data_IF_736917384732
#
_entry.id   IF_736917384732
#
_cell.length_a   1.000
_cell.length_b   1.000
_cell.length_c   1.000
_cell.angle_alpha   90.00
_cell.angle_beta   90.00
_cell.angle_gamma   90.00
#
_symmetry.space_group_name_H-M   'P 1'
#
loop_
_entity.id
_entity.type
_entity.pdbx_description
1 polymer ?
#
# COMPACT_ATOMS: atom_id res chain seq x y z
N UNK A 1 17.71 -2.07 2.47
CA UNK A 1 19.52 -2.12 2.54
C UNK A 1 19.80 -3.06 1.77
N UNK A 2 19.61 -4.33 1.33
CA UNK A 2 20.51 -5.30 0.83
C UNK A 2 20.21 -4.77 -0.86
N UNK A 3 18.85 -3.93 -0.94
CA UNK A 3 19.07 -3.53 -2.75
C UNK A 3 19.89 -2.61 -2.92
N UNK A 4 20.19 -1.72 -1.96
CA UNK A 4 21.33 -0.60 -1.51
C UNK A 4 23.00 -0.72 -1.73
N UNK A 5 23.08 -1.98 -0.90
CA UNK A 5 24.11 -2.40 -1.14
C UNK A 5 24.68 -3.18 -2.69
N UNK A 6 23.72 -3.59 -3.40
CA UNK A 6 23.48 -4.03 -4.79
C UNK A 6 23.36 -2.62 -5.93
N UNK A 7 23.54 -1.21 -5.29
CA UNK A 7 23.77 -0.53 -6.07
C UNK A 7 22.11 0.33 -6.61
N UNK A 8 20.87 -0.48 -5.80
CA UNK A 8 19.48 0.06 -6.20
C UNK A 8 19.00 0.70 -4.97
N UNK A 9 18.59 2.09 -5.63
CA UNK A 9 17.03 2.82 -4.57
C UNK A 9 16.28 1.96 -4.57
N UNK A 10 15.87 1.92 -3.01
CA UNK A 10 14.61 1.29 -2.62
C UNK A 10 13.56 1.86 -1.74
N UNK A 11 12.53 2.06 -1.58
CA UNK A 11 11.40 2.39 -0.63
C UNK A 11 10.69 0.76 -0.45
N UNK A 12 11.04 1.01 1.64
CA UNK A 12 10.17 -0.02 1.89
C UNK A 12 9.31 0.27 2.93
N UNK A 13 7.85 0.28 2.65
CA UNK A 13 6.95 0.26 3.85
C UNK A 13 6.94 -0.50 5.05
N UNK A 14 7.33 -0.42 6.33
CA UNK A 14 6.95 -1.37 7.46
C UNK A 14 6.53 -0.36 8.44
N UNK A 15 6.73 -1.10 9.52
CA UNK A 15 6.33 -0.84 10.97
C UNK A 15 7.72 -1.25 11.68
N UNK A 16 8.30 0.29 12.39
CA UNK A 16 9.39 0.03 13.12
C UNK A 16 9.69 -0.86 14.02
N UNK A 17 10.75 -1.85 14.14
CA UNK A 17 10.78 -2.59 15.45
C UNK A 17 10.72 -2.41 16.84
N UNK A 18 11.58 -0.71 16.61
CA UNK A 18 10.87 -0.30 18.18
C UNK A 18 9.82 0.75 18.11
N UNK A 19 9.76 1.22 17.32
CA UNK A 19 8.54 2.79 17.47
C UNK A 19 7.36 1.97 17.70
N UNK A 20 7.02 0.82 16.86
CA UNK A 20 5.74 0.15 16.33
C UNK A 20 5.03 1.05 15.18
N UNK A 21 5.16 2.57 15.12
CA UNK A 21 5.48 2.91 14.26
C UNK A 21 5.25 2.42 12.56
N UNK A 22 4.01 3.16 11.71
CA UNK A 22 4.27 3.15 10.39
C UNK A 22 5.38 3.80 9.51
N UNK A 23 6.16 3.64 8.80
CA UNK A 23 7.44 4.38 8.12
C UNK A 23 7.25 3.52 6.65
N UNK A 24 7.52 4.58 6.23
CA UNK A 24 8.20 4.79 4.66
C UNK A 24 9.83 4.39 5.10
N UNK A 25 11.10 3.52 4.45
CA UNK A 25 12.37 3.69 4.85
C UNK A 25 12.92 3.80 3.48
N UNK A 26 13.41 4.85 3.18
CA UNK A 26 14.23 5.16 1.45
C UNK A 26 15.50 4.55 2.04
N UNK A 27 16.34 3.85 1.05
CA UNK A 27 18.10 3.18 1.12
C UNK A 27 18.16 3.77 -0.20
N UNK A 28 19.58 4.21 0.21
CA UNK A 28 20.32 4.74 -1.17
C UNK A 28 22.09 4.02 -0.73
N UNK A 29 22.35 3.59 -1.93
CA UNK A 29 24.27 3.38 -2.21
C UNK A 29 25.15 4.86 -1.53
N UNK A 30 25.71 4.42 -1.10
CA UNK A 30 26.84 5.43 -0.79
C UNK A 30 27.81 5.22 -1.63
N UNK A 31 28.60 6.12 -2.43
CA UNK A 31 29.47 5.87 -3.23
C UNK A 31 30.74 6.74 -2.81
N UNK A 32 31.93 5.83 -2.78
CA UNK A 32 33.29 6.38 -2.38
C UNK A 32 33.14 8.38 -3.55
N UNK A 33 33.19 7.92 -4.43
CA UNK A 33 33.04 9.12 -5.04
C UNK A 33 31.47 9.21 -6.37
N UNK A 34 31.64 10.53 -7.25
CA UNK A 34 30.92 10.52 -8.28
C UNK A 34 30.90 9.95 -9.50
N UNK A 35 32.26 9.22 -9.56
CA UNK A 35 32.02 8.34 -10.55
C UNK A 35 31.18 7.39 -10.64
N UNK A 36 31.15 6.84 -12.80
CA UNK A 36 30.31 5.77 -12.63
C UNK A 36 30.71 4.25 -12.27
N UNK A 37 31.66 4.61 -11.62
CA UNK A 37 32.53 3.07 -11.48
C UNK A 37 32.76 2.68 -10.06
N UNK A 38 32.13 3.48 -9.45
CA UNK A 38 32.85 4.12 -7.92
C UNK A 38 31.55 2.62 -6.79
N UNK A 39 33.24 2.43 -5.94
CA UNK A 39 32.85 1.43 -5.02
C UNK A 39 31.84 1.77 -4.38
N UNK A 40 30.55 0.91 -3.82
CA UNK A 40 29.88 1.35 -2.85
C UNK A 40 30.29 1.13 -1.37
N UNK A 41 30.39 2.00 -0.58
CA UNK A 41 31.07 2.26 0.63
C UNK A 41 30.20 2.52 1.75
N UNK A 42 28.86 2.01 1.15
CA UNK A 42 28.10 2.09 2.72
C UNK A 42 26.54 2.44 1.94
N UNK A 43 25.51 2.57 2.74
CA UNK A 43 24.19 2.67 2.55
C UNK A 43 23.57 3.92 3.34
N UNK A 44 23.26 5.13 3.32
CA UNK A 44 22.37 6.05 3.44
C UNK A 44 20.99 5.49 3.82
N UNK A 45 19.94 5.66 4.56
CA UNK A 45 18.95 5.15 5.20
C UNK A 45 18.07 6.53 5.90
N UNK A 46 16.80 6.87 5.28
CA UNK A 46 16.03 7.73 6.23
C UNK A 46 14.45 7.07 6.27
N UNK A 47 14.16 7.46 7.52
CA UNK A 47 12.69 7.06 7.97
C UNK A 47 11.83 8.08 7.88
N UNK A 48 10.86 8.16 6.84
CA UNK A 48 9.56 9.20 6.80
C UNK A 48 7.86 8.67 7.41
N UNK A 49 7.57 9.11 8.26
CA UNK A 49 6.55 8.83 9.07
C UNK A 49 5.14 8.76 8.13
N UNK A 50 4.31 8.10 8.29
CA UNK A 50 2.99 7.55 6.93
C UNK A 50 1.94 8.32 7.50
N UNK A 51 2.01 9.56 8.10
CA UNK A 51 1.16 10.25 8.87
C UNK A 51 0.86 11.28 7.38
N UNK A 52 2.13 11.91 6.49
CA UNK A 52 1.46 12.89 5.40
C UNK A 52 0.17 11.83 4.42
N UNK A 53 1.02 10.24 4.07
CA UNK A 53 0.57 9.87 3.57
C UNK A 53 -1.07 9.59 3.57
N UNK A 54 -1.53 9.13 4.61
CA UNK A 54 -2.60 8.69 5.28
C UNK A 54 -3.62 10.13 5.36
N UNK A 55 -3.03 11.23 5.36
CA UNK A 55 -3.62 12.44 5.47
C UNK A 55 -3.87 13.10 4.01
N UNK A 56 -2.71 12.30 2.76
CA UNK A 56 -3.65 12.33 1.54
C UNK A 56 -4.44 11.46 1.02
N UNK A 57 -4.91 10.21 1.74
CA UNK A 57 -5.80 9.61 1.03
C UNK A 57 -6.64 9.61 2.09
N UNK A 58 -6.96 10.44 3.02
CA UNK A 58 -8.30 10.89 3.33
C UNK A 58 -8.97 12.08 2.85
N UNK A 59 -8.25 12.87 2.63
CA UNK A 59 -8.41 14.10 1.51
C UNK A 59 -9.18 13.66 0.18
N UNK A 60 -8.98 12.20 0.03
CA UNK A 60 -9.71 11.99 -1.45
C UNK A 60 -11.40 11.59 -1.01
N UNK A 61 -11.68 11.98 0.17
CA UNK A 61 -12.91 11.55 0.67
C UNK A 61 -13.27 10.12 -0.16
N UNK A 62 -13.03 9.44 -0.50
CA UNK A 62 -13.18 8.18 -1.22
C UNK A 62 -12.44 7.05 -0.06
N UNK A 63 -13.35 5.92 0.15
CA UNK A 63 -12.82 4.69 0.51
C UNK A 63 -11.12 4.13 -0.16
N UNK A 64 -10.25 4.07 0.69
CA UNK A 64 -9.07 3.96 0.18
C UNK A 64 -8.47 2.91 0.90
N UNK A 65 -7.60 1.92 0.01
CA UNK A 65 -6.41 1.34 0.93
C UNK A 65 -5.40 0.77 -0.20
N UNK A 66 -4.24 0.82 1.00
CA UNK A 66 -2.77 0.92 0.33
C UNK A 66 -2.30 -0.71 0.70
N UNK A 67 -2.32 -1.79 0.18
CA UNK A 67 -2.37 -3.47 -0.51
C UNK A 67 -0.89 -3.30 -0.15
N UNK A 68 0.20 -3.97 0.59
CA UNK A 68 1.37 -4.58 0.90
C UNK A 68 1.41 -5.84 -0.34
N UNK A 69 2.55 -6.12 -1.27
CA UNK A 69 2.70 -7.66 -1.69
C UNK A 69 1.90 -8.66 -1.38
N UNK A 70 1.55 -8.75 -0.15
CA UNK A 70 0.89 -9.86 0.28
C UNK A 70 -0.41 -9.79 0.72
N UNK A 71 -0.86 -8.57 0.37
CA UNK A 71 -2.50 -7.83 0.58
C UNK A 71 -2.85 -7.50 1.88
N UNK A 72 -2.00 -7.15 2.76
CA UNK A 72 -2.08 -6.43 4.37
C UNK A 72 -2.30 -4.86 3.61
N UNK A 73 -3.71 -4.37 4.03
CA UNK A 73 -3.92 -2.90 4.22
C UNK A 73 -3.24 -2.32 5.07
N UNK A 74 -1.92 -1.89 4.74
CA UNK A 74 -0.89 -1.09 5.00
C UNK A 74 -1.52 0.55 6.07
N UNK A 75 -2.13 1.21 4.91
CA UNK A 75 -2.91 2.37 5.07
C UNK A 75 -4.57 2.22 4.53
N UNK A 76 -5.61 2.98 5.44
CA UNK A 76 -6.74 2.87 4.53
C UNK A 76 -7.54 4.25 5.06
N UNK A 77 -8.32 4.63 4.51
CA UNK A 77 -9.53 5.62 4.79
C UNK A 77 -10.18 5.25 5.97
N UNK A 78 -10.45 3.84 5.65
CA UNK A 78 -11.11 3.27 7.02
C UNK A 78 -10.66 2.60 7.79
N UNK A 79 -9.96 3.64 9.20
CA UNK A 79 -9.42 2.77 10.68
C UNK A 79 -9.74 0.83 10.48
N UNK A 80 -11.06 0.93 10.18
CA UNK A 80 -11.28 -0.66 10.62
C UNK A 80 -10.58 -1.88 9.48
N UNK A 81 -10.30 -1.02 8.28
CA UNK A 81 -9.50 -1.88 6.98
C UNK A 81 -8.23 -1.97 7.11
N UNK A 82 -7.78 -1.34 8.35
CA UNK A 82 -6.42 -1.12 8.96
C UNK A 82 -5.91 -2.45 8.90
N UNK A 83 -4.28 -3.08 8.37
CA UNK A 83 -3.66 -4.56 8.53
C UNK A 83 -4.90 -5.91 8.67
N UNK A 84 -6.27 -4.94 7.42
CA UNK A 84 -6.74 -5.85 7.12
C UNK A 84 -6.09 -6.90 5.88
N UNK A 85 -6.46 -7.99 6.07
CA UNK A 85 -5.35 -9.02 4.74
C UNK A 85 -6.98 -9.21 3.40
N UNK A 86 -6.77 -8.62 2.27
CA UNK A 86 -7.49 -9.20 1.45
C UNK A 86 -7.64 -11.02 1.25
N UNK A 87 -8.54 -10.65 0.68
CA UNK A 87 -9.70 -12.69 0.55
C UNK A 87 -8.55 -12.93 -0.68
N UNK A 88 -8.71 -13.95 -0.49
CA UNK A 88 -8.81 -15.24 0.28
C UNK A 88 -7.66 -15.36 1.26
N UNK A 89 -7.81 -15.74 2.89
CA UNK A 89 -7.12 -15.85 3.92
C UNK A 89 -6.99 -17.35 3.95
N UNK A 90 -5.96 -17.45 3.46
CA UNK A 90 -5.04 -18.60 3.59
C UNK A 90 -3.60 -18.61 4.79
N UNK A 91 -4.05 -19.63 5.24
CA UNK A 91 -2.63 -20.34 6.10
C UNK A 91 -1.39 -19.39 5.63
N UNK A 92 -0.86 -20.28 4.17
CA UNK A 92 0.22 -19.92 3.99
C UNK A 92 0.35 -18.30 3.45
N UNK A 93 -0.64 -17.74 3.07
CA UNK A 93 -0.52 -15.85 3.16
C UNK A 93 -0.02 -15.68 4.28
N UNK A 94 -0.84 -16.54 5.66
CA UNK A 94 -0.80 -15.30 6.76
C UNK A 94 1.10 -16.04 7.17
N UNK A 95 1.36 -17.27 6.91
CA UNK A 95 2.59 -17.36 7.26
C UNK A 95 3.81 -16.79 6.79
N UNK A 96 3.32 -16.41 4.96
CA UNK A 96 4.21 -15.46 4.39
C UNK A 96 4.27 -14.25 4.66
N UNK A 97 3.08 -13.22 5.79
CA UNK A 97 3.20 -11.82 5.71
C UNK A 97 4.10 -11.87 7.09
N UNK A 98 3.82 -13.22 8.23
CA UNK A 98 4.65 -13.16 9.43
C UNK A 98 6.23 -13.56 9.53
N UNK A 99 6.04 -14.13 8.25
CA UNK A 99 7.89 -14.75 7.62
C UNK A 99 8.46 -13.34 7.21
N UNK A 100 7.94 -11.86 6.16
CA UNK A 100 8.16 -11.16 5.93
C UNK A 100 8.86 -9.72 7.24
N UNK A 101 8.14 -10.24 8.29
CA UNK A 101 8.51 -9.38 9.51
C UNK A 101 8.30 -7.90 9.56
N UNK A 102 7.74 -7.34 8.02
CA UNK A 102 7.38 -6.29 7.66
C UNK A 102 6.73 -4.99 8.66
N UNK A 103 5.01 -5.94 9.25
CA UNK A 103 3.94 -5.87 9.93
C UNK A 103 4.28 -5.81 11.36
N UNK A 104 5.91 -5.57 11.76
CA UNK A 104 6.01 -5.63 13.59
C UNK A 104 5.11 -6.79 14.11
N UNK A 105 4.57 -6.42 15.17
CA UNK A 105 3.79 -7.45 15.98
C UNK A 105 2.33 -7.65 15.67
N UNK A 106 1.69 -7.11 14.95
CA UNK A 106 0.42 -7.00 13.96
C UNK A 106 -0.19 -8.53 14.01
N UNK A 107 0.97 -9.55 13.42
CA UNK A 107 0.47 -10.69 13.00
C UNK A 107 1.35 -11.37 14.16
N UNK A 108 1.83 -11.39 14.84
CA UNK A 108 3.11 -12.53 15.94
C UNK A 108 1.89 -13.01 16.10
N UNK A 109 0.63 -12.48 17.01
CA UNK A 109 -0.74 -13.54 17.86
C UNK A 109 -1.86 -12.74 16.98
N UNK A 110 -2.54 -13.61 16.94
CA UNK A 110 -3.91 -13.85 16.78
C UNK A 110 -4.65 -13.99 15.52
N UNK A 111 -5.84 -14.04 15.10
CA UNK A 111 -6.64 -14.33 13.73
C UNK A 111 -6.54 -12.32 12.41
N UNK A 112 -5.63 -13.04 11.53
CA UNK A 112 -6.15 -11.72 10.85
C UNK A 112 -7.25 -11.10 10.79
N UNK A 113 -7.62 -10.12 10.58
CA UNK A 113 -9.02 -9.79 9.97
C UNK A 113 -8.85 -9.78 8.18
N UNK A 114 -10.12 -10.17 7.53
CA UNK A 114 -10.42 -10.08 6.25
C UNK A 114 -10.50 -8.70 5.90
N UNK A 115 -10.20 -8.09 4.79
CA UNK A 115 -11.07 -7.00 4.37
C UNK A 115 -12.28 -7.44 3.89
N UNK A 116 -13.21 -6.83 3.60
CA UNK A 116 -15.03 -6.86 3.47
C UNK A 116 -15.28 -7.13 1.80
N UNK A 117 -14.15 -6.73 1.15
CA UNK A 117 -14.08 -7.20 -0.39
C UNK A 117 -12.85 -7.71 -0.69
N UNK A 118 -12.97 -8.43 -2.11
CA UNK A 118 -11.71 -8.59 -3.34
C UNK A 118 -11.23 -7.62 -4.02
N UNK A 119 -10.26 -7.34 -3.72
CA UNK A 119 -9.56 -5.87 -4.60
C UNK A 119 -9.41 -6.36 -5.91
N UNK A 120 -9.08 -7.21 -6.22
CA UNK A 120 -8.96 -8.03 -7.59
C UNK A 120 -11.10 -8.00 -8.79
N UNK A 121 -11.43 -7.89 -7.24
CA UNK A 121 -12.86 -8.02 -8.48
C UNK A 121 -13.17 -6.49 -9.21
N UNK A 122 -13.84 -6.23 -10.25
CA UNK A 122 -14.66 -5.46 -10.85
C UNK A 122 -15.23 -4.40 -10.03
N UNK A 123 -16.23 -4.97 -9.19
CA UNK A 123 -17.27 -4.22 -8.03
C UNK A 123 -17.42 -4.89 -7.05
N UNK A 124 -18.12 -4.44 -5.80
CA UNK A 124 -17.74 -4.83 -4.69
C UNK A 124 -19.02 -3.98 -4.20
N UNK A 125 -20.12 -5.14 -3.62
CA UNK A 125 -21.35 -4.57 -2.47
C UNK A 125 -20.35 -4.14 -1.26
N UNK A 126 -20.91 -3.22 -0.49
CA UNK A 126 -20.59 -2.82 1.07
C UNK A 126 -21.22 -2.11 1.74
N UNK A 127 -22.38 -2.68 2.56
CA UNK A 127 -23.32 -2.26 3.31
C UNK A 127 -24.20 -1.82 2.31
N UNK A 128 -24.85 -2.39 1.68
CA UNK A 128 -25.78 -1.87 0.45
C UNK A 128 -25.72 -1.11 -0.30
N UNK A 129 -23.81 -0.53 -0.45
CA UNK A 129 -23.88 0.11 -1.89
C UNK A 129 -22.98 -0.90 -2.57
N UNK A 130 -23.38 -0.32 -3.76
CA UNK A 130 -21.98 -0.67 -5.29
C UNK A 130 -21.25 0.25 -5.59
N UNK A 131 -19.98 -0.30 -5.18
CA UNK A 131 -18.41 0.25 -5.64
C UNK A 131 -18.08 -0.16 -6.69
N UNK A 132 -17.33 0.73 -7.68
CA UNK A 132 -16.38 0.54 -8.50
C UNK A 132 -15.38 -0.03 -8.21
N UNK A 133 -14.26 -0.78 -8.56
CA UNK A 133 -13.03 -1.15 -7.56
C UNK A 133 -11.46 -0.86 -8.62
N UNK A 134 -11.06 0.35 -8.42
CA UNK A 134 -10.37 1.03 -9.26
C UNK A 134 -8.80 0.70 -8.80
N UNK A 135 -7.90 0.56 -9.30
CA UNK A 135 -6.15 -0.11 -8.81
C UNK A 135 -5.10 0.45 -9.72
N UNK A 136 -4.35 0.25 -9.29
CA UNK A 136 -3.15 1.04 -9.13
C UNK A 136 -2.20 0.45 -8.60
N UNK A 137 -0.87 -0.22 -9.28
CA UNK A 137 0.44 -0.73 -9.03
C UNK A 137 1.40 -0.06 -8.79
N UNK A 138 2.08 0.13 -7.54
CA UNK A 138 3.04 1.02 -7.15
C UNK A 138 4.41 0.56 -7.16
N UNK A 139 5.51 0.62 -8.02
CA UNK A 139 6.87 0.15 -7.89
C UNK A 139 7.77 0.79 -6.90
N UNK A 140 8.63 0.01 -5.45
CA UNK A 140 8.68 0.84 -4.62
C UNK A 140 9.90 0.21 -4.71
N UNK A 141 10.62 -0.79 -5.41
CA UNK A 141 11.46 -1.79 -5.45
C UNK A 141 11.57 -2.51 -4.41
N UNK A 142 10.14 -2.76 -3.82
CA UNK A 142 9.92 -3.71 -2.47
C UNK A 142 10.04 -5.07 -3.35
N UNK A 143 11.11 -6.13 -2.19
CA UNK A 143 11.66 -7.29 -2.32
C UNK A 143 10.31 -8.15 -1.95
N UNK A 144 9.01 -7.67 -1.75
CA UNK A 144 8.35 -8.65 -1.62
C UNK A 144 7.41 -8.57 -2.98
N UNK A 145 7.54 -7.62 -3.45
CA UNK A 145 6.89 -7.31 -4.86
C UNK A 145 5.99 -5.78 -4.76
N UNK A 146 5.23 -5.63 -6.11
CA UNK A 146 4.17 -4.43 -6.04
C UNK A 146 3.22 -3.83 -5.53
N UNK A 147 2.95 -2.95 -4.68
CA UNK A 147 2.20 -2.54 -3.92
C UNK A 147 0.86 -2.56 -4.64
N UNK A 148 -0.32 -1.93 -4.18
CA UNK A 148 -1.57 -1.75 -4.81
C UNK A 148 -2.09 -0.66 -4.23
N UNK A 149 -2.50 0.45 -4.48
CA UNK A 149 -3.29 1.23 -4.13
C UNK A 149 -4.78 1.06 -4.72
N UNK A 150 -5.63 0.34 -3.89
CA UNK A 150 -7.23 0.69 -3.80
C UNK A 150 -8.18 1.47 -3.86
N UNK A 151 -9.05 1.75 -4.80
CA UNK A 151 -9.88 2.63 -4.66
C UNK A 151 -11.20 2.07 -5.04
N UNK A 152 -12.57 2.77 -4.06
CA UNK A 152 -13.67 2.49 -4.06
C UNK A 152 -13.92 3.18 -4.29
N UNK A 153 -15.23 3.75 -5.66
CA UNK A 153 -15.89 4.46 -6.36
C UNK A 153 -17.67 4.80 -5.78
N UNK A 154 -18.23 4.81 -5.71
CA UNK A 154 -19.70 4.60 -5.65
C UNK A 154 -20.96 4.98 -6.60
N UNK A 155 -20.78 3.73 -7.20
CA UNK A 155 -21.84 3.71 -8.54
C UNK A 155 -23.42 3.48 -8.52
N UNK A 156 -23.40 3.70 -7.13
CA UNK A 156 -25.20 3.50 -6.52
C UNK A 156 -25.93 4.91 -7.04
N UNK A 157 -25.24 5.70 -7.41
CA UNK A 157 -26.08 6.39 -8.17
C UNK A 157 -26.07 7.02 -9.43
N UNK A 158 -25.06 5.92 -9.83
CA UNK A 158 -24.91 5.75 -11.38
C UNK A 158 -25.98 5.32 -12.55
N UNK A 159 -27.24 4.54 -12.00
CA UNK A 159 -28.34 3.79 -12.18
C UNK A 159 -29.07 5.30 -13.06
N UNK A 160 -28.84 6.27 -13.30
CA UNK A 160 -29.56 7.28 -14.31
C UNK A 160 -28.30 7.73 -14.90
N UNK A 161 -28.67 7.31 -16.22
CA UNK A 161 -27.46 7.31 -17.29
C UNK A 161 -27.10 8.44 -17.95
N UNK A 162 -27.14 9.68 -17.08
CA UNK A 162 -26.08 11.17 -17.45
C UNK A 162 -25.14 11.44 -16.59
N UNK A 163 -24.81 10.92 -15.88
CA UNK A 163 -23.73 11.03 -14.75
C UNK A 163 -22.55 10.09 -14.95
N UNK A 164 -22.41 9.31 -15.80
CA UNK A 164 -21.07 7.97 -15.92
C UNK A 164 -19.75 9.01 -16.23
N UNK A 165 -20.25 10.20 -16.91
CA UNK A 165 -18.72 10.92 -17.47
C UNK A 165 -17.54 11.91 -16.14
N UNK A 166 -18.73 12.13 -15.35
CA UNK A 166 -17.91 12.65 -13.63
C UNK A 166 -17.06 11.87 -12.93
N UNK A 167 -17.49 10.46 -12.65
CA UNK A 167 -16.80 10.08 -11.45
C UNK A 167 -15.72 9.11 -11.58
N UNK A 168 -15.66 9.03 -12.93
CA UNK A 168 -14.13 8.34 -13.67
C UNK A 168 -12.73 9.50 -13.24
N UNK A 169 -13.39 10.83 -13.09
CA UNK A 169 -12.71 11.97 -13.08
C UNK A 169 -11.75 11.86 -11.48
N UNK A 170 -12.59 11.82 -10.54
CA UNK A 170 -11.78 11.70 -9.35
C UNK A 170 -11.00 10.78 -9.06
N UNK A 171 -10.97 9.73 -9.44
CA UNK A 171 -10.34 8.00 -9.22
C UNK A 171 -9.32 8.37 -10.05
N UNK A 172 -9.60 9.03 -10.93
CA UNK A 172 -8.08 9.07 -12.27
C UNK A 172 -6.88 10.36 -11.99
N UNK A 173 -7.81 11.17 -10.78
CA UNK A 173 -6.77 12.29 -10.36
C UNK A 173 -6.04 12.07 -9.14
N UNK A 174 -6.81 11.21 -8.12
CA UNK A 174 -5.97 10.76 -7.13
C UNK A 174 -4.97 9.46 -7.59
N UNK A 175 -4.92 8.82 -8.81
CA UNK A 175 -4.03 7.93 -9.00
C UNK A 175 -2.49 8.61 -10.11
N UNK A 176 -3.27 9.99 -10.54
CA UNK A 176 -2.15 10.69 -11.44
C UNK A 176 -1.16 11.46 -10.62
N UNK A 177 -1.83 11.50 -9.13
CA UNK A 177 -0.28 12.26 -8.33
C UNK A 177 0.14 11.35 -7.67
N UNK A 178 0.26 9.88 -7.65
CA UNK A 178 0.90 9.29 -6.93
C UNK A 178 1.86 8.63 -7.91
N UNK A 179 1.78 8.70 -9.15
CA UNK A 179 2.62 8.00 -10.24
C UNK A 179 3.59 9.40 -10.58
#
# INVERSE_FOLDING_TARGET
FQQAINGAVSVYAAIGSNTQERGLYYAAPLYESDTPSSTIIGVVMFKVGFEPFDALLRRSGLPTVLLSPQGVAFASTRPEWQFAVAPPLTQARIDAIRASRQLGKHFEKGLASALPFAPDASTVMLNGVEYAVERRSIDWNDPGGKWQLVVLDDISALMTGAQRLQVGGAAFVLLSLLG
#
